data_IF_298346912764
#
_entry.id   IF_298346912764
#
_cell.length_a   1.000
_cell.length_b   1.000
_cell.length_c   1.000
_cell.angle_alpha   90.00
_cell.angle_beta   90.00
_cell.angle_gamma   90.00
#
_symmetry.space_group_name_H-M   'P 1'
#
loop_
_entity.id
_entity.type
_entity.pdbx_description
1 polymer ?
#
# COMPACT_ATOMS: atom_id res chain seq x y z
N UNK A 1 33.85 9.34 -31.25
CA UNK A 1 33.69 9.26 -32.26
C UNK A 1 32.99 10.44 -32.84
N UNK A 2 33.43 11.32 -33.88
CA UNK A 2 32.85 12.62 -33.94
C UNK A 2 31.75 12.40 -35.41
N UNK A 3 30.60 13.10 -35.38
CA UNK A 3 29.66 12.87 -35.96
C UNK A 3 30.06 13.83 -36.83
N UNK A 4 30.76 15.22 -36.57
CA UNK A 4 31.49 15.99 -38.17
C UNK A 4 32.36 15.53 -38.78
N UNK A 5 33.13 14.43 -38.28
CA UNK A 5 34.28 13.91 -39.19
C UNK A 5 33.20 12.63 -39.61
N UNK A 6 31.98 12.71 -40.10
CA UNK A 6 31.45 12.18 -40.74
C UNK A 6 30.36 12.82 -41.52
N UNK A 7 30.35 14.21 -41.01
CA UNK A 7 29.72 15.03 -42.48
C UNK A 7 30.77 15.80 -43.17
N UNK A 8 32.21 16.02 -42.74
CA UNK A 8 33.08 16.60 -43.21
C UNK A 8 32.99 16.60 -44.80
N UNK A 9 33.42 17.94 -45.07
CA UNK A 9 33.58 18.76 -46.39
C UNK A 9 34.06 17.39 -47.47
N UNK A 10 33.63 17.14 -48.50
CA UNK A 10 33.49 16.49 -49.70
C UNK A 10 35.16 16.94 -49.80
N UNK A 11 35.88 16.05 -49.99
CA UNK A 11 36.84 16.09 -50.70
C UNK A 11 37.09 15.75 -52.44
N UNK A 12 37.86 16.69 -53.01
CA UNK A 12 37.84 16.67 -54.78
C UNK A 12 38.04 15.63 -55.34
N UNK A 13 38.57 14.46 -54.56
CA UNK A 13 39.11 13.23 -55.24
C UNK A 13 38.63 12.01 -54.71
N UNK A 14 37.49 12.56 -54.00
CA UNK A 14 36.51 10.41 -53.16
C UNK A 14 35.88 10.03 -54.39
N UNK A 15 35.80 8.73 -54.40
CA UNK A 15 35.50 7.79 -55.18
C UNK A 15 33.66 7.98 -54.84
N UNK A 16 33.00 8.19 -56.16
CA UNK A 16 31.53 7.89 -55.79
C UNK A 16 30.65 6.80 -54.97
N UNK A 17 31.66 5.96 -55.00
CA UNK A 17 31.21 4.40 -54.26
C UNK A 17 31.94 4.96 -53.05
N UNK A 18 32.37 5.20 -52.42
CA UNK A 18 33.02 5.42 -51.24
C UNK A 18 31.76 6.27 -50.29
N UNK A 19 31.15 7.31 -50.92
CA UNK A 19 30.44 8.25 -50.47
C UNK A 19 29.03 7.73 -50.27
N UNK A 20 28.43 6.75 -51.28
CA UNK A 20 27.32 6.17 -51.36
C UNK A 20 27.19 5.23 -49.86
N UNK A 21 28.38 4.57 -49.78
CA UNK A 21 28.73 3.45 -48.72
C UNK A 21 28.74 3.87 -47.25
N UNK A 22 29.08 5.05 -47.10
CA UNK A 22 29.05 6.32 -45.93
C UNK A 22 27.33 6.70 -45.81
N UNK A 23 26.64 7.36 -46.71
CA UNK A 23 25.39 7.07 -46.56
C UNK A 23 24.65 6.15 -45.95
N UNK A 24 24.70 5.20 -46.55
CA UNK A 24 24.19 3.58 -46.51
C UNK A 24 24.31 3.15 -45.00
N UNK A 25 26.03 3.36 -44.64
CA UNK A 25 26.43 3.57 -42.74
C UNK A 25 25.20 4.34 -41.88
N UNK A 26 25.51 5.28 -42.47
CA UNK A 26 24.45 6.88 -41.69
C UNK A 26 23.21 6.49 -41.35
N UNK A 27 22.67 5.91 -42.32
CA UNK A 27 21.29 5.63 -42.50
C UNK A 27 20.54 4.29 -41.80
N UNK A 28 21.73 2.84 -41.28
CA UNK A 28 21.30 1.85 -41.08
C UNK A 28 21.63 2.35 -39.53
N UNK A 29 23.02 3.22 -39.49
CA UNK A 29 23.07 3.75 -37.76
C UNK A 29 22.25 4.54 -36.93
N UNK A 30 21.87 5.08 -37.79
CA UNK A 30 20.22 6.02 -37.65
C UNK A 30 19.24 5.68 -37.20
N UNK A 31 19.14 4.13 -38.24
CA UNK A 31 17.44 3.42 -37.90
C UNK A 31 18.00 2.52 -36.70
N UNK A 32 19.25 2.03 -36.48
CA UNK A 32 19.66 1.45 -35.24
C UNK A 32 19.33 2.37 -34.01
N UNK A 33 19.75 3.58 -34.14
CA UNK A 33 19.68 4.41 -32.89
C UNK A 33 18.27 4.68 -32.47
N UNK A 34 17.12 4.80 -33.84
CA UNK A 34 16.15 5.51 -33.25
C UNK A 34 15.16 3.98 -33.03
N UNK A 35 15.46 2.99 -33.76
CA UNK A 35 14.97 1.58 -32.94
C UNK A 35 14.92 1.06 -31.22
N UNK A 36 16.29 1.67 -30.88
CA UNK A 36 16.61 1.17 -29.52
C UNK A 36 16.17 2.09 -28.75
N UNK A 37 15.98 3.87 -28.78
CA UNK A 37 15.31 4.69 -28.38
C UNK A 37 13.70 4.33 -28.24
N UNK A 38 13.13 4.03 -29.15
CA UNK A 38 11.87 3.45 -28.87
C UNK A 38 11.44 2.44 -28.29
N UNK A 39 12.73 1.67 -27.70
CA UNK A 39 12.42 0.20 -26.71
C UNK A 39 12.76 1.15 -25.45
N UNK A 40 13.86 1.75 -25.47
CA UNK A 40 13.94 2.29 -24.19
C UNK A 40 12.58 3.14 -23.76
N UNK A 41 11.83 4.16 -24.24
CA UNK A 41 10.73 4.60 -24.42
C UNK A 41 9.98 3.72 -23.94
N UNK A 42 9.45 2.59 -24.45
CA UNK A 42 8.77 1.45 -23.81
C UNK A 42 9.17 1.23 -22.70
N UNK A 43 10.18 0.94 -22.23
CA UNK A 43 10.89 0.40 -21.11
C UNK A 43 10.22 1.20 -20.29
N UNK A 44 10.57 2.70 -20.27
CA UNK A 44 9.94 3.71 -18.85
C UNK A 44 8.45 3.76 -18.85
N UNK A 45 7.95 3.75 -20.13
CA UNK A 45 6.13 3.23 -19.90
C UNK A 45 5.92 2.17 -19.29
N UNK A 46 6.62 1.05 -19.55
CA UNK A 46 6.23 -0.33 -18.88
C UNK A 46 6.68 -0.30 -17.56
N UNK A 47 7.43 0.51 -17.12
CA UNK A 47 8.22 -0.07 -15.72
C UNK A 47 7.03 -0.24 -14.39
N UNK A 48 7.04 -0.94 -13.68
CA UNK A 48 6.45 -0.60 -12.18
C UNK A 48 6.49 -0.64 -11.59
N UNK A 49 6.70 0.42 -10.80
CA UNK A 49 7.15 1.00 -9.90
C UNK A 49 7.81 0.04 -8.59
N UNK A 50 9.15 0.14 -8.00
CA UNK A 50 9.10 -0.67 -6.52
C UNK A 50 9.34 0.20 -5.49
N UNK A 51 8.65 -1.22 -4.52
CA UNK A 51 8.23 -0.59 -3.09
C UNK A 51 9.40 -0.78 -2.40
N UNK A 52 9.96 0.65 -1.62
CA UNK A 52 10.79 0.83 -0.75
C UNK A 52 10.05 1.02 0.26
N UNK A 53 9.90 -0.35 1.35
CA UNK A 53 9.19 -0.06 2.83
C UNK A 53 10.49 0.01 3.95
N UNK A 54 10.19 1.14 5.03
CA UNK A 54 10.58 1.92 6.08
C UNK A 54 9.68 1.65 7.07
N UNK A 55 10.40 1.65 8.38
CA UNK A 55 10.10 1.29 9.34
C UNK A 55 9.99 2.61 10.76
N UNK A 56 8.78 2.66 11.51
CA UNK A 56 8.64 4.00 11.78
C UNK A 56 8.10 3.53 13.24
N UNK A 57 8.84 3.56 14.70
CA UNK A 57 7.78 2.87 15.39
C UNK A 57 7.14 3.96 16.21
N UNK A 58 6.22 3.94 16.51
CA UNK A 58 5.00 4.73 17.40
C UNK A 58 4.88 4.00 18.79
N UNK A 59 4.08 5.58 19.37
CA UNK A 59 3.74 5.53 20.58
C UNK A 59 2.42 4.66 20.68
N UNK A 60 1.56 5.36 19.98
CA UNK A 60 0.27 5.10 19.86
C UNK A 60 -0.54 4.36 18.27
N UNK A 61 -1.81 3.67 18.02
CA UNK A 61 -2.04 3.38 17.32
C UNK A 61 -3.49 3.83 16.87
N UNK A 62 -4.57 4.29 16.06
CA UNK A 62 -5.77 4.66 16.12
C UNK A 62 -6.39 2.89 16.21
N UNK A 63 -7.53 3.05 16.61
CA UNK A 63 -8.40 2.08 16.99
C UNK A 63 -8.99 1.63 15.25
N UNK A 64 -8.64 0.65 14.57
CA UNK A 64 -9.37 0.53 13.01
C UNK A 64 -10.95 0.35 13.19
N UNK A 65 -11.55 0.90 12.26
CA UNK A 65 -13.50 0.66 11.74
C UNK A 65 -13.87 -1.05 11.42
N UNK A 66 -14.55 -1.25 11.85
CA UNK A 66 -15.34 -2.52 11.55
C UNK A 66 -16.46 -2.40 10.90
N UNK A 67 -16.73 -3.12 9.70
CA UNK A 67 -18.05 -3.02 9.17
C UNK A 67 -18.54 -4.44 9.32
N UNK A 68 -19.84 -4.91 9.64
CA UNK A 68 -19.99 -6.55 9.80
C UNK A 68 -21.38 -6.79 9.05
N UNK A 69 -21.60 -7.47 7.93
CA UNK A 69 -22.39 -7.63 7.22
C UNK A 69 -22.94 -8.93 7.02
N UNK A 70 -23.90 -9.33 7.23
CA UNK A 70 -24.63 -10.77 7.12
C UNK A 70 -26.15 -11.07 6.21
N UNK A 71 -26.74 -12.10 6.33
CA UNK A 71 -27.94 -12.47 5.32
C UNK A 71 -29.13 -12.18 6.56
N UNK A 72 -28.96 -12.29 7.94
CA UNK A 72 -29.86 -12.58 8.87
C UNK A 72 -29.59 -11.63 9.71
N UNK A 73 -30.75 -11.58 10.51
CA UNK A 73 -30.73 -10.27 11.53
C UNK A 73 -29.64 -10.78 12.66
N UNK A 74 -29.44 -9.73 13.49
CA UNK A 74 -28.03 -9.75 14.52
C UNK A 74 -28.17 -8.53 15.06
N UNK A 75 -27.66 -8.61 16.15
CA UNK A 75 -26.87 -7.78 17.23
C UNK A 75 -25.59 -7.88 17.51
N UNK A 76 -25.24 -6.62 17.51
CA UNK A 76 -23.10 -6.41 17.66
C UNK A 76 -23.36 -5.76 19.24
N UNK A 77 -22.54 -6.23 19.90
CA UNK A 77 -22.10 -6.04 21.59
C UNK A 77 -19.92 -5.59 21.13
N UNK A 78 -20.30 -4.52 21.91
CA UNK A 78 -18.86 -4.18 22.37
C UNK A 78 -17.93 -4.00 23.35
N UNK A 79 -16.82 -4.40 23.29
CA UNK A 79 -16.37 -4.19 24.35
C UNK A 79 -14.84 -3.61 24.58
N UNK A 80 -14.00 -2.80 24.93
CA UNK A 80 -12.63 -2.31 25.00
C UNK A 80 -12.59 -3.56 26.57
N UNK A 81 -11.19 -4.17 26.16
CA UNK A 81 -10.15 -5.16 26.80
C UNK A 81 -8.94 -4.34 27.52
N UNK A 82 -8.83 -4.00 28.63
CA UNK A 82 -7.95 -3.60 29.24
C UNK A 82 -7.18 -4.79 30.50
N UNK A 83 -5.30 -4.44 30.12
CA UNK A 83 -4.86 -5.69 30.74
C UNK A 83 -4.38 -3.67 32.26
N UNK A 84 -4.56 -4.53 33.02
CA UNK A 84 -3.84 -3.74 34.46
C UNK A 84 -2.85 -4.81 35.26
N UNK A 85 -1.56 -4.47 35.69
CA UNK A 85 -0.71 -4.60 36.59
C UNK A 85 -0.98 -6.51 36.28
N UNK A 86 -0.46 -6.90 35.27
CA UNK A 86 -0.63 -8.42 35.17
C UNK A 86 -1.75 -9.02 34.57
N UNK A 87 -2.87 -8.48 34.58
CA UNK A 87 -4.58 -9.36 34.94
C UNK A 87 -4.91 -8.63 33.91
N UNK A 88 -6.16 -9.29 33.03
CA UNK A 88 -6.67 -8.86 32.04
C UNK A 88 -7.77 -8.18 33.04
N UNK A 89 -8.14 -7.09 33.11
CA UNK A 89 -9.35 -6.59 34.33
C UNK A 89 -10.58 -6.87 33.70
N UNK A 90 -11.15 -7.87 34.17
CA UNK A 90 -12.71 -8.53 34.12
C UNK A 90 -13.80 -7.40 34.45
N UNK A 91 -13.49 -6.35 35.58
CA UNK A 91 -14.20 -5.45 35.75
C UNK A 91 -14.38 -4.12 35.18
N UNK A 92 -13.04 -3.64 34.63
CA UNK A 92 -12.75 -2.40 33.92
C UNK A 92 -13.09 -2.63 32.27
N UNK A 93 -13.70 -3.70 31.78
CA UNK A 93 -14.17 -3.88 30.74
C UNK A 93 -15.54 -2.09 30.36
N UNK A 94 -14.80 -1.64 29.44
CA UNK A 94 -15.57 -0.32 29.17
C UNK A 94 -16.67 -1.03 28.00
N UNK A 95 -17.79 -0.31 27.95
CA UNK A 95 -18.47 -0.97 27.17
C UNK A 95 -18.75 0.09 25.93
N UNK A 96 -18.02 -0.12 24.51
CA UNK A 96 -18.01 0.76 23.42
C UNK A 96 -19.34 0.99 22.60
N UNK A 97 -20.42 0.45 23.50
CA UNK A 97 -21.74 0.36 22.39
C UNK A 97 -22.45 1.66 21.80
N UNK A 98 -21.57 2.44 22.37
CA UNK A 98 -21.61 3.97 22.06
C UNK A 98 -21.36 4.50 20.58
N UNK A 99 -20.30 3.80 19.98
CA UNK A 99 -19.53 3.72 18.73
C UNK A 99 -20.10 2.54 17.98
N UNK A 100 -21.07 1.37 17.94
CA UNK A 100 -22.03 1.25 17.88
C UNK A 100 -22.94 1.34 16.62
N UNK A 101 -23.27 1.14 15.17
CA UNK A 101 -24.39 1.09 14.65
C UNK A 101 -25.13 0.01 14.76
N UNK A 102 -26.26 -0.06 14.63
CA UNK A 102 -26.54 -1.32 14.93
C UNK A 102 -26.78 -2.06 14.16
N UNK A 103 -26.84 -3.44 13.50
CA UNK A 103 -27.12 -3.99 11.82
C UNK A 103 -28.80 -3.79 11.21
N UNK A 104 -28.67 -2.70 10.25
CA UNK A 104 -29.78 -2.37 9.17
C UNK A 104 -29.97 -3.31 8.27
N UNK A 105 -31.25 -3.07 7.70
CA UNK A 105 -30.99 -3.85 6.35
C UNK A 105 -31.05 -3.14 5.42
N UNK A 106 -29.83 -3.59 4.57
CA UNK A 106 -29.62 -2.66 3.51
C UNK A 106 -28.98 -3.56 2.48
N UNK A 107 -29.57 -3.35 0.84
CA UNK A 107 -29.22 -3.62 -0.17
C UNK A 107 -29.16 -5.38 -0.08
N UNK A 108 -29.84 -6.04 0.45
CA UNK A 108 -30.55 -7.20 0.88
C UNK A 108 -29.59 -7.88 1.95
N UNK A 109 -28.79 -7.25 2.94
CA UNK A 109 -28.19 -8.14 3.71
C UNK A 109 -28.26 -6.80 4.50
N UNK A 110 -28.16 -7.52 6.12
CA UNK A 110 -28.02 -6.43 7.67
C UNK A 110 -26.59 -6.08 7.29
N UNK A 111 -26.34 -4.86 7.70
CA UNK A 111 -24.96 -4.03 7.48
C UNK A 111 -24.50 -3.12 9.25
N UNK A 112 -23.79 -3.97 10.10
CA UNK A 112 -24.07 -2.91 10.94
C UNK A 112 -22.21 -2.73 11.43
N UNK A 113 -22.08 -1.56 12.35
CA UNK A 113 -20.31 -1.08 11.77
C UNK A 113 -20.04 -0.72 13.56
N UNK A 114 -18.82 -0.27 13.50
CA UNK A 114 -17.91 0.39 14.75
C UNK A 114 -16.83 1.01 14.15
N UNK A 115 -17.36 2.64 14.37
CA UNK A 115 -16.24 3.87 14.29
C UNK A 115 -16.42 4.39 15.57
N UNK A 116 -14.97 4.37 16.08
CA UNK A 116 -14.68 5.57 17.16
C UNK A 116 -14.45 6.64 15.80
N UNK A 117 -15.89 7.88 16.29
CA UNK A 117 -15.57 9.09 15.27
C UNK A 117 -14.97 10.30 16.25
N UNK A 118 -14.56 10.11 17.21
CA UNK A 118 -13.48 10.67 18.17
C UNK A 118 -12.28 10.00 18.53
N UNK A 119 -11.05 10.34 18.46
CA UNK A 119 -10.31 10.18 18.21
C UNK A 119 -9.27 9.73 19.53
N UNK A 120 -10.60 9.57 20.44
CA UNK A 120 -9.91 9.87 22.01
C UNK A 120 -9.61 8.59 22.50
N UNK A 121 -9.34 7.17 21.63
CA UNK A 121 -8.74 6.02 22.41
C UNK A 121 -7.91 5.37 20.92
N UNK A 122 -6.88 5.07 21.74
CA UNK A 122 -5.44 4.78 20.86
C UNK A 122 -5.27 3.18 21.94
N UNK A 123 -4.59 2.11 20.67
CA UNK A 123 -3.61 1.41 21.15
C UNK A 123 -2.54 1.81 21.82
N UNK A 124 -1.93 1.42 22.93
CA UNK A 124 -0.69 1.51 23.02
C UNK A 124 0.11 0.81 24.02
N UNK A 125 1.59 0.23 23.69
CA UNK A 125 2.84 -0.62 24.02
C UNK A 125 2.54 -0.86 24.73
N UNK A 126 2.63 -2.17 25.23
CA UNK A 126 2.56 -3.25 26.38
C UNK A 126 4.25 -2.37 27.43
N UNK A 127 3.85 -2.13 28.89
CA UNK A 127 4.92 -1.31 29.23
C UNK A 127 4.49 -2.49 30.43
N UNK A 128 5.63 -2.56 31.27
CA UNK A 128 5.71 -3.62 31.95
C UNK A 128 4.72 -3.27 33.01
N UNK A 129 4.71 -2.45 33.81
CA UNK A 129 3.24 -2.52 34.97
C UNK A 129 2.64 -1.62 34.74
N UNK A 130 2.23 -0.64 33.13
CA UNK A 130 1.13 0.37 33.16
C UNK A 130 -0.11 -0.39 32.32
N UNK A 131 -1.25 0.27 32.98
CA UNK A 131 -2.78 0.12 31.93
C UNK A 131 -2.02 -0.03 30.85
N UNK A 132 -2.77 -0.79 30.01
CA UNK A 132 -2.78 -0.49 28.56
C UNK A 132 -3.54 -1.38 27.81
N UNK A 133 -4.54 -0.63 26.51
CA UNK A 133 -5.50 -0.81 25.67
C UNK A 133 -5.06 -2.18 25.13
N UNK A 134 -5.43 -3.38 25.02
CA UNK A 134 -5.16 -4.35 24.68
C UNK A 134 -5.70 -4.93 23.52
N UNK A 135 -7.03 -4.66 23.55
CA UNK A 135 -7.92 -5.10 22.18
C UNK A 135 -9.13 -4.41 22.41
N UNK A 136 -9.77 -4.47 21.41
CA UNK A 136 -10.86 -4.02 20.63
C UNK A 136 -12.10 -5.76 20.39
N UNK A 137 -13.33 -5.97 21.50
CA UNK A 137 -13.86 -6.89 21.69
C UNK A 137 -14.90 -7.11 20.97
N UNK A 138 -15.54 -7.63 19.85
CA UNK A 138 -17.11 -7.22 19.04
C UNK A 138 -17.34 -8.83 18.85
N UNK A 139 -18.70 -8.87 19.34
CA UNK A 139 -19.31 -9.98 19.80
C UNK A 139 -20.37 -9.88 18.93
N UNK A 140 -20.99 -10.98 17.72
CA UNK A 140 -22.18 -10.71 16.95
C UNK A 140 -22.95 -12.06 17.53
N UNK A 141 -24.24 -11.49 17.82
CA UNK A 141 -25.79 -12.47 18.11
C UNK A 141 -26.24 -12.30 17.02
N UNK A 142 -26.36 -14.00 16.19
CA UNK A 142 -27.32 -13.68 15.50
C UNK A 142 -28.83 -14.23 15.87
N UNK A 143 -30.04 -13.35 15.42
CA UNK A 143 -31.57 -13.16 15.91
C UNK A 143 -32.16 -14.55 15.23
N UNK A 144 -31.96 -15.04 14.40
CA UNK A 144 -32.74 -15.96 13.17
C UNK A 144 -32.67 -16.94 13.89
N UNK A 145 -33.69 -17.61 14.24
CA UNK A 145 -34.46 -18.76 14.99
C UNK A 145 -34.29 -20.05 14.00
N UNK A 146 -33.99 -19.91 12.42
CA UNK A 146 -34.16 -20.13 11.45
C UNK A 146 -33.15 -20.52 11.02
N UNK A 147 -31.80 -19.65 11.24
CA UNK A 147 -30.67 -19.81 11.18
C UNK A 147 -29.49 -21.10 10.89
N UNK A 148 -29.51 -21.82 10.24
CA UNK A 148 -28.42 -22.98 9.83
C UNK A 148 -27.42 -22.64 9.53
N UNK A 149 -25.98 -23.04 10.19
CA UNK A 149 -24.88 -22.62 10.23
C UNK A 149 -24.45 -23.48 8.61
N UNK A 150 -24.37 -23.06 7.70
CA UNK A 150 -23.74 -23.50 6.36
C UNK A 150 -22.32 -23.27 6.23
N UNK A 151 -21.58 -23.98 6.16
CA UNK A 151 -20.16 -23.40 5.31
C UNK A 151 -20.39 -22.80 4.74
N UNK A 152 -20.62 -21.87 4.02
CA UNK A 152 -20.44 -21.21 2.45
C UNK A 152 -20.08 -19.68 2.82
N UNK A 153 -19.87 -18.56 2.23
CA UNK A 153 -19.40 -17.69 2.41
C UNK A 153 -21.10 -16.85 2.68
N UNK A 154 -21.77 -17.47 1.74
CA UNK A 154 -22.97 -16.20 1.74
C UNK A 154 -24.10 -16.93 3.26
N UNK A 155 -23.26 -17.70 3.82
CA UNK A 155 -24.40 -18.17 5.27
C UNK A 155 -23.58 -17.38 6.15
N UNK A 156 -22.28 -17.11 6.83
CA UNK A 156 -21.88 -16.82 7.56
C UNK A 156 -21.29 -15.38 7.73
N UNK A 157 -21.84 -14.44 8.74
CA UNK A 157 -21.16 -12.99 9.08
C UNK A 157 -19.97 -13.21 8.32
N UNK A 158 -19.68 -11.71 8.06
CA UNK A 158 -18.73 -11.80 7.64
C UNK A 158 -17.83 -10.10 7.94
N UNK A 159 -16.55 -10.03 8.56
CA UNK A 159 -15.87 -8.62 8.84
C UNK A 159 -14.88 -8.09 8.08
N UNK A 160 -15.12 -7.03 7.56
CA UNK A 160 -13.94 -6.34 6.96
C UNK A 160 -13.50 -5.20 7.91
N UNK A 161 -12.17 -4.97 7.87
CA UNK A 161 -11.83 -3.84 8.98
C UNK A 161 -11.04 -2.63 8.25
N UNK A 162 -11.24 -1.51 8.46
CA UNK A 162 -10.83 -0.15 7.52
C UNK A 162 -9.45 0.52 8.82
N UNK A 163 -9.09 1.39 8.25
CA UNK A 163 -8.15 2.25 9.06
C UNK A 163 -8.96 3.47 8.98
N UNK A 164 -8.84 3.64 10.21
CA UNK A 164 -10.20 4.67 10.79
C UNK A 164 -10.07 6.35 10.10
N UNK A 165 -8.84 6.69 9.68
CA UNK A 165 -8.37 7.99 8.81
C UNK A 165 -8.85 7.57 7.49
N UNK A 166 -8.70 6.40 6.95
CA UNK A 166 -8.60 6.41 5.74
C UNK A 166 -9.78 5.33 5.43
N UNK A 167 -10.96 5.61 5.71
CA UNK A 167 -12.04 4.01 5.48
C UNK A 167 -13.16 5.06 4.42
N UNK A 168 -12.93 3.84 2.97
CA UNK A 168 -13.65 4.22 1.64
C UNK A 168 -14.92 4.26 1.50
N UNK A 169 -15.38 3.45 2.86
CA UNK A 169 -17.05 3.89 3.10
C UNK A 169 -18.15 5.28 3.84
N UNK A 170 -16.78 5.99 4.91
CA UNK A 170 -16.97 6.97 5.29
C UNK A 170 -17.08 8.35 4.65
N UNK A 171 -18.13 8.76 4.05
CA UNK A 171 -18.46 10.07 3.89
C UNK A 171 -17.82 11.31 4.85
N UNK A 172 -17.72 12.55 3.97
CA UNK A 172 -17.17 13.69 4.52
C UNK A 172 -17.61 13.89 5.37
N UNK A 173 -19.24 13.85 5.86
CA UNK A 173 -20.12 14.41 7.27
C UNK A 173 -19.85 12.80 8.34
N UNK A 174 -19.12 11.93 8.18
CA UNK A 174 -18.80 11.06 8.97
C UNK A 174 -20.03 9.74 8.92
N UNK A 175 -21.24 10.43 7.92
CA UNK A 175 -21.49 9.26 7.93
C UNK A 175 -21.17 7.79 6.79
N UNK A 176 -21.93 7.00 6.60
CA UNK A 176 -21.31 5.76 5.99
C UNK A 176 -21.95 5.85 4.55
N UNK A 177 -21.75 5.51 3.66
CA UNK A 177 -21.92 5.25 2.07
C UNK A 177 -22.15 3.34 2.26
N UNK A 178 -23.03 3.02 2.78
CA UNK A 178 -23.06 1.33 2.69
C UNK A 178 -23.24 0.82 0.91
N UNK A 179 -24.21 1.67 0.05
CA UNK A 179 -24.27 1.74 -1.06
C UNK A 179 -23.28 1.81 -1.87
N UNK A 180 -21.97 1.96 -1.17
CA UNK A 180 -20.80 2.49 -2.26
C UNK A 180 -20.36 1.14 -3.02
N UNK A 181 -20.64 1.08 -4.25
CA UNK A 181 -20.06 -0.04 -4.61
C UNK A 181 -18.75 -0.12 -6.03
N UNK A 182 -18.62 1.37 -5.87
CA UNK A 182 -17.42 1.37 -6.78
C UNK A 182 -16.44 1.95 -5.76
N UNK A 183 -15.19 0.82 -5.95
CA UNK A 183 -14.11 0.82 -5.13
C UNK A 183 -12.63 1.33 -6.16
N UNK A 184 -12.03 2.08 -6.13
CA UNK A 184 -10.33 2.31 -6.86
C UNK A 184 -9.78 1.08 -6.92
N UNK A 185 -9.07 0.57 -7.77
CA UNK A 185 -8.24 -0.63 -7.39
C UNK A 185 -7.29 -0.99 -6.09
N UNK A 186 -6.94 0.16 -5.59
CA UNK A 186 -6.02 0.13 -4.41
C UNK A 186 -7.01 -0.33 -2.88
N UNK A 187 -8.50 0.72 -3.43
CA UNK A 187 -9.46 0.38 -2.08
C UNK A 187 -9.96 -1.15 -2.27
N UNK A 188 -10.19 -1.93 -3.30
CA UNK A 188 -10.80 -3.52 -3.43
C UNK A 188 -9.34 -3.83 -3.16
N UNK A 189 -8.16 -4.16 -3.30
CA UNK A 189 -7.20 -5.33 -2.84
C UNK A 189 -7.23 -4.51 -1.69
N UNK A 190 -7.56 -3.80 -0.62
CA UNK A 190 -7.50 -3.61 1.00
C UNK A 190 -8.99 -4.15 1.28
N UNK A 191 -10.23 -4.26 1.06
CA UNK A 191 -11.18 -4.52 1.17
C UNK A 191 -11.09 -5.95 0.91
N UNK A 192 -10.87 -6.27 0.06
CA UNK A 192 -10.33 -8.02 -0.23
C UNK A 192 -9.32 -8.99 0.85
N UNK A 193 -8.18 -8.12 1.06
CA UNK A 193 -7.13 -8.70 1.99
C UNK A 193 -7.81 -8.57 3.63
N UNK A 194 -8.40 -7.18 3.81
CA UNK A 194 -9.22 -7.16 5.29
C UNK A 194 -10.38 -7.84 5.53
N UNK A 195 -11.28 -8.51 4.56
CA UNK A 195 -12.55 -9.47 4.70
C UNK A 195 -11.93 -10.54 5.38
N UNK A 196 -13.02 -11.12 6.10
CA UNK A 196 -13.05 -12.19 7.40
C UNK A 196 -14.26 -12.85 7.45
N UNK A 197 -14.23 -14.28 7.23
CA UNK A 197 -15.61 -15.01 7.66
C UNK A 197 -15.37 -14.94 9.57
N UNK A 198 -16.67 -14.82 9.98
CA UNK A 198 -17.12 -15.09 11.58
C UNK A 198 -17.30 -16.39 11.25
N UNK A 199 -16.40 -17.48 12.05
CA UNK A 199 -17.24 -18.65 12.49
C UNK A 199 -18.36 -18.65 13.82
N UNK A 200 -19.50 -19.30 13.21
CA UNK A 200 -20.12 -19.28 14.31
C UNK A 200 -19.84 -20.24 15.43
N UNK A 201 -20.45 -19.55 16.43
CA UNK A 201 -19.45 -20.19 18.08
C UNK A 201 -17.50 -20.12 18.21
N UNK A 202 -17.41 -18.87 17.34
CA UNK A 202 -15.80 -19.07 17.81
C UNK A 202 -15.66 -17.41 17.95
N UNK A 203 -14.55 -17.52 18.63
CA UNK A 203 -14.12 -15.96 18.91
C UNK A 203 -12.74 -15.74 17.96
N UNK A 204 -12.66 -15.15 16.90
CA UNK A 204 -11.73 -15.21 16.03
C UNK A 204 -10.40 -14.04 16.89
N UNK A 205 -9.02 -14.32 16.51
CA UNK A 205 -8.41 -13.31 16.87
C UNK A 205 -7.48 -12.29 15.80
N UNK A 206 -7.96 -11.29 15.52
CA UNK A 206 -7.68 -10.48 14.08
C UNK A 206 -6.27 -9.55 14.86
N UNK A 207 -5.13 -9.88 14.45
CA UNK A 207 -3.94 -8.79 14.50
C UNK A 207 -3.78 -7.67 13.29
N UNK A 208 -3.67 -6.56 13.36
CA UNK A 208 -3.33 -5.59 12.34
C UNK A 208 -2.13 -4.36 12.54
N UNK A 209 -1.61 -4.42 11.58
CA UNK A 209 -0.48 -3.25 11.33
C UNK A 209 -0.64 -2.26 10.54
N UNK A 210 -0.11 -1.47 10.68
CA UNK A 210 -0.95 -0.14 9.97
C UNK A 210 0.15 0.51 9.37
N UNK A 211 0.10 0.47 7.49
CA UNK A 211 0.52 1.03 6.70
C UNK A 211 0.45 2.09 6.35
N UNK A 212 0.99 2.82 5.67
CA UNK A 212 1.40 4.10 4.89
C UNK A 212 1.67 4.32 3.57
N UNK A 213 1.08 4.35 2.01
CA UNK A 213 1.58 3.91 1.15
C UNK A 213 1.95 5.36 0.18
N UNK A 214 2.80 5.58 0.18
CA UNK A 214 3.27 7.07 -0.88
C UNK A 214 3.46 6.87 -2.45
N UNK A 215 2.50 6.65 -3.22
CA UNK A 215 2.26 6.69 -4.57
C UNK A 215 2.04 7.44 -5.02
N UNK A 216 3.38 7.32 -6.40
CA UNK A 216 3.58 7.99 -7.58
C UNK A 216 2.40 8.50 -8.34
N UNK A 217 2.12 9.61 -8.48
CA UNK A 217 0.96 10.56 -9.37
C UNK A 217 1.91 10.37 -10.61
N UNK A 218 1.33 9.80 -11.12
CA UNK A 218 1.39 10.06 -12.70
C UNK A 218 1.32 11.07 -13.80
N UNK A 219 2.74 11.44 -13.58
CA UNK A 219 3.05 12.82 -14.25
C UNK A 219 4.40 12.60 -15.80
N UNK A 220 4.79 13.79 -16.81
CA UNK A 220 5.28 13.75 -17.50
C UNK A 220 6.52 14.38 -16.55
N UNK A 221 6.39 14.92 -15.82
CA UNK A 221 7.64 15.75 -14.76
C UNK A 221 8.46 14.27 -13.82
N UNK A 222 7.65 13.57 -13.64
CA UNK A 222 8.44 12.19 -12.64
C UNK A 222 8.71 11.29 -13.93
N UNK A 223 7.86 11.19 -14.73
CA UNK A 223 8.85 10.29 -16.39
C UNK A 223 9.64 10.52 -16.71
N UNK A 224 10.62 11.93 -16.68
CA UNK A 224 11.48 12.65 -16.85
C UNK A 224 12.56 12.29 -15.96
N UNK A 225 12.12 12.23 -14.48
CA UNK A 225 12.95 12.26 -13.27
C UNK A 225 13.87 13.30 -12.47
N UNK A 226 12.60 14.74 -12.82
CA UNK A 226 12.73 15.89 -12.17
C UNK A 226 12.04 15.84 -10.69
N UNK A 227 10.95 15.21 -10.41
CA UNK A 227 10.48 15.70 -9.17
C UNK A 227 9.20 14.29 -9.19
N UNK A 228 9.36 13.88 -7.95
CA UNK A 228 7.93 12.87 -7.32
C UNK A 228 7.02 13.57 -6.63
N UNK A 229 6.00 13.22 -7.42
CA UNK A 229 4.78 13.77 -6.45
C UNK A 229 4.49 12.71 -5.97
N UNK A 230 3.62 12.47 -4.56
CA UNK A 230 3.19 11.69 -4.24
C UNK A 230 1.96 11.67 -3.44
N UNK A 231 0.71 10.25 -3.56
CA UNK A 231 -0.40 10.98 -3.21
C UNK A 231 -0.08 9.62 -1.93
N UNK A 232 -0.65 10.30 -0.84
CA UNK A 232 -0.70 9.28 0.59
C UNK A 232 -1.75 8.67 0.24
N UNK A 233 -2.04 7.50 1.18
CA UNK A 233 -2.87 6.24 1.78
C UNK A 233 -2.65 5.48 2.59
N UNK A 234 -3.24 5.68 3.62
CA UNK A 234 -3.67 4.87 4.63
C UNK A 234 -4.69 3.52 5.07
N UNK A 235 -4.01 2.05 5.07
CA UNK A 235 -4.75 1.22 5.31
C UNK A 235 -3.57 0.59 6.57
N UNK A 236 -4.84 -0.65 7.05
CA UNK A 236 -4.15 -1.72 7.95
C UNK A 236 -4.24 -2.82 7.04
N UNK A 237 -2.91 -3.98 7.24
CA UNK A 237 -3.23 -5.03 6.88
C UNK A 237 -3.15 -5.91 8.15
N UNK A 238 -4.83 -6.99 7.23
CA UNK A 238 -5.05 -7.50 8.78
C UNK A 238 -4.85 -9.29 8.43
N UNK A 239 -4.20 -9.90 9.78
CA UNK A 239 -3.60 -11.31 9.88
C UNK A 239 -4.55 -12.35 10.59
N UNK A 240 -5.11 -13.06 10.50
CA UNK A 240 -6.36 -13.68 10.76
C UNK A 240 -5.05 -14.58 11.63
N UNK A 241 -5.26 -15.07 13.39
CA UNK A 241 -5.56 -15.81 13.76
C UNK A 241 -6.28 -16.61 14.70
N UNK A 242 -5.92 -17.68 13.94
CA UNK A 242 -7.29 -18.57 13.92
C UNK A 242 -7.93 -19.28 15.46
N UNK A 243 -9.42 -19.36 15.35
CA UNK A 243 -10.37 -19.32 16.34
C UNK A 243 -9.85 -19.65 17.93
N UNK A 244 -10.13 -18.61 18.55
CA UNK A 244 -8.86 -19.18 20.13
C UNK A 244 -9.73 -19.75 20.56
N UNK A 245 -11.02 -19.49 20.61
CA UNK A 245 -12.10 -20.15 21.90
C UNK A 245 -13.66 -20.30 21.31
N UNK A 246 -13.98 -21.60 21.61
CA UNK A 246 -15.78 -21.94 21.24
C UNK A 246 -16.67 -21.45 22.07
N UNK A 247 -17.67 -20.44 21.71
CA UNK A 247 -18.87 -20.31 22.49
C UNK A 247 -19.44 -21.28 23.13
N UNK A 248 -19.97 -20.94 24.07
CA UNK A 248 -20.95 -22.10 24.78
C UNK A 248 -22.26 -21.54 24.37
N UNK A 249 -23.07 -20.20 24.12
CA UNK A 249 -24.03 -19.98 23.49
C UNK A 249 -24.17 -20.53 21.64
N UNK A 250 -25.29 -20.92 21.53
CA UNK A 250 -25.49 -21.09 20.05
C UNK A 250 -25.73 -19.78 19.45
N UNK A 251 -24.93 -19.65 18.30
CA UNK A 251 -25.58 -18.16 17.07
C UNK A 251 -24.85 -16.97 17.85
N UNK A 252 -23.76 -17.19 18.66
CA UNK A 252 -22.82 -16.59 19.20
C UNK A 252 -20.97 -16.71 18.30
N UNK A 253 -20.69 -15.09 17.39
CA UNK A 253 -19.64 -14.89 16.64
C UNK A 253 -19.15 -13.65 17.59
N UNK A 254 -17.68 -14.03 17.27
CA UNK A 254 -16.94 -12.93 17.62
C UNK A 254 -15.77 -12.40 17.10
N UNK A 255 -15.13 -11.17 17.40
CA UNK A 255 -13.61 -10.92 16.83
C UNK A 255 -13.13 -9.99 17.69
N UNK A 256 -11.69 -10.20 18.05
CA UNK A 256 -11.09 -9.75 18.74
C UNK A 256 -9.84 -8.98 18.14
N UNK A 257 -9.88 -7.34 18.18
CA UNK A 257 -9.11 -6.56 16.93
C UNK A 257 -7.80 -5.85 18.14
N UNK A 258 -6.69 -6.20 17.48
CA UNK A 258 -5.05 -5.78 18.36
C UNK A 258 -4.10 -5.50 17.70
N UNK A 259 -3.30 -4.56 17.65
CA UNK A 259 -2.42 -4.31 16.96
C UNK A 259 -1.40 -5.57 16.77
N UNK A 260 -0.59 -5.87 15.99
CA UNK A 260 0.40 -7.16 15.83
C UNK A 260 1.88 -6.41 16.27
N UNK A 261 1.99 -4.69 15.73
CA UNK A 261 3.47 -4.11 16.27
C UNK A 261 3.10 -2.83 16.20
N UNK A 262 3.77 -2.03 17.63
CA UNK A 262 3.66 -0.48 17.46
C UNK A 262 4.76 -0.05 16.11
N UNK A 263 4.40 -0.45 15.13
CA UNK A 263 5.76 0.18 13.67
C UNK A 263 4.37 -0.03 13.22
N UNK A 264 4.68 1.49 12.39
CA UNK A 264 3.81 1.98 10.78
C UNK A 264 4.94 1.70 10.43
N UNK A 265 4.25 0.97 8.87
CA UNK A 265 5.33 -0.03 7.90
C UNK A 265 5.20 1.76 6.80
N UNK A 266 6.19 2.47 6.52
CA UNK A 266 5.95 3.61 5.53
C UNK A 266 6.63 2.83 4.32
N UNK A 267 5.72 2.42 2.90
CA UNK A 267 6.01 2.27 1.69
C UNK A 267 5.92 3.12 0.65
N UNK A 268 6.83 3.47 0.11
CA UNK A 268 7.40 4.25 -0.87
C UNK A 268 7.68 3.92 -2.09
N UNK A 269 6.83 4.23 -3.50
CA UNK A 269 6.69 3.67 -4.53
C UNK A 269 7.73 4.79 -5.79
N UNK A 270 8.93 3.85 -6.13
CA UNK A 270 10.12 4.48 -6.35
C UNK A 270 9.75 4.01 -8.04
N UNK A 271 10.59 4.78 -8.79
CA UNK A 271 10.87 4.66 -10.29
C UNK A 271 12.14 4.67 -10.44
N UNK A 272 12.69 3.10 -11.25
CA UNK A 272 13.96 3.19 -11.49
C UNK A 272 15.17 3.44 -12.48
N UNK A 273 14.23 3.80 -13.85
CA UNK A 273 14.00 3.69 -15.07
C UNK A 273 13.71 4.93 -15.43
N UNK A 274 13.89 6.71 -15.88
CA UNK A 274 13.75 7.58 -15.83
C UNK A 274 14.19 8.21 -17.47
N UNK A 275 13.67 8.89 -17.89
CA UNK A 275 14.28 9.48 -19.94
C UNK A 275 15.51 9.83 -19.14
N UNK A 276 15.75 11.07 -17.99
CA UNK A 276 17.11 11.61 -17.96
C UNK A 276 17.97 10.24 -17.68
N UNK A 277 17.61 9.66 -16.47
CA UNK A 277 18.37 8.36 -16.41
C UNK A 277 18.92 7.70 -17.49
N UNK A 278 17.89 7.37 -18.63
CA UNK A 278 18.70 6.43 -20.33
C UNK A 278 19.66 7.86 -21.01
N UNK A 279 19.07 8.98 -21.10
CA UNK A 279 20.05 9.81 -21.46
C UNK A 279 21.66 9.64 -20.62
N UNK A 280 21.55 9.43 -19.62
CA UNK A 280 22.85 9.46 -18.56
C UNK A 280 23.68 8.31 -19.01
N UNK A 281 23.21 6.79 -19.11
CA UNK A 281 23.11 5.93 -19.48
C UNK A 281 24.06 5.64 -20.98
N UNK A 282 23.20 6.95 -22.08
CA UNK A 282 23.56 6.51 -22.93
C UNK A 282 25.17 7.71 -23.37
N UNK A 283 25.08 8.79 -22.27
CA UNK A 283 26.03 9.59 -22.02
C UNK A 283 27.11 8.91 -21.25
N UNK A 284 26.95 7.90 -20.68
CA UNK A 284 28.17 6.97 -20.14
C UNK A 284 28.77 5.96 -20.97
N UNK A 285 28.27 5.54 -22.16
CA UNK A 285 28.74 4.53 -23.14
C UNK A 285 29.16 5.58 -24.34
N UNK A 286 28.89 7.10 -24.61
CA UNK A 286 30.09 7.83 -25.34
C UNK A 286 31.08 8.26 -24.66
N UNK A 287 32.88 7.86 -23.96
CA UNK A 287 33.50 8.45 -23.83
C UNK A 287 33.57 9.65 -25.08
N UNK A 288 33.66 11.00 -24.32
CA UNK A 288 34.30 12.36 -25.04
C UNK A 288 35.54 11.95 -24.45
N UNK A 289 35.93 11.79 -25.61
CA UNK A 289 37.67 12.08 -25.65
C UNK A 289 38.14 13.24 -24.87
N UNK A 290 38.84 13.00 -24.03
CA UNK A 290 39.03 14.51 -22.89
C UNK A 290 40.05 15.50 -23.55
N UNK A 291 40.39 15.46 -24.73
CA UNK A 291 41.64 16.30 -25.41
C UNK A 291 40.99 17.68 -25.96
N UNK A 292 39.72 17.60 -25.97
CA UNK A 292 39.32 19.43 -25.84
C UNK A 292 37.81 19.38 -25.05
N UNK A 293 38.26 20.07 -23.86
CA UNK A 293 37.76 20.75 -22.88
C UNK A 293 38.09 22.19 -22.93
N UNK A 294 37.52 23.18 -23.36
CA UNK A 294 38.15 24.59 -23.07
C UNK A 294 37.37 24.90 -21.75
N UNK A 295 38.25 25.66 -20.89
CA UNK A 295 38.63 26.03 -19.63
C UNK A 295 37.15 26.77 -19.28
N UNK A 296 35.78 26.64 -19.19
CA UNK A 296 34.83 27.39 -19.19
C UNK A 296 34.15 26.59 -17.86
N UNK A 297 34.31 27.64 -16.60
CA UNK A 297 33.52 27.02 -15.23
C UNK A 297 32.05 26.92 -14.74
N UNK A 298 31.77 26.98 -16.17
CA UNK A 298 29.92 26.89 -15.67
C UNK A 298 29.17 25.70 -16.40
N UNK A 299 29.49 24.54 -15.93
CA UNK A 299 28.32 23.42 -16.70
C UNK A 299 28.94 22.14 -16.13
N UNK A 300 29.49 22.09 -14.68
CA UNK A 300 29.34 20.64 -13.76
C UNK A 300 27.73 20.49 -13.56
N UNK A 301 27.17 19.70 -14.41
CA UNK A 301 26.22 18.79 -13.88
C UNK A 301 26.49 17.61 -13.73
N UNK A 302 26.60 17.45 -12.36
CA UNK A 302 26.92 16.10 -11.64
C UNK A 302 25.54 14.98 -11.84
N UNK A 303 26.48 14.16 -12.49
CA UNK A 303 25.41 12.80 -12.98
C UNK A 303 25.49 12.37 -11.95
N UNK A 304 24.35 11.96 -11.22
CA UNK A 304 24.36 10.53 -10.24
C UNK A 304 24.60 9.49 -10.57
N UNK A 305 25.29 9.01 -10.05
CA UNK A 305 25.45 7.67 -10.18
C UNK A 305 24.53 7.16 -9.72
N UNK A 306 23.60 6.23 -10.59
CA UNK A 306 22.92 4.87 -9.73
C UNK A 306 23.93 3.65 -9.70
N UNK A 307 24.49 3.74 -8.81
CA UNK A 307 25.37 2.86 -8.03
C UNK A 307 24.26 1.34 -7.45
N UNK A 308 25.18 0.78 -8.58
CA UNK A 308 24.80 -1.10 -8.07
C UNK A 308 24.49 -0.84 -7.09
N UNK A 309 22.95 -1.33 -6.24
CA UNK A 309 22.99 -1.38 -4.89
C UNK A 309 23.52 -2.98 -4.44
N UNK A 310 24.21 -3.77 -4.94
CA UNK A 310 24.16 -4.79 -4.25
C UNK A 310 24.57 -4.95 -2.41
N UNK A 311 23.13 -4.61 -1.44
CA UNK A 311 23.35 -4.33 -0.07
C UNK A 311 23.83 -6.30 0.10
N UNK A 312 25.21 -6.46 0.15
CA UNK A 312 25.40 -7.44 0.92
C UNK A 312 24.31 -7.40 2.35
N UNK A 313 23.34 -8.05 3.11
CA UNK A 313 22.91 -8.58 4.42
C UNK A 313 24.03 -9.01 4.84
N UNK A 314 24.93 -7.94 5.51
CA UNK A 314 25.43 -8.48 6.59
C UNK A 314 24.85 -8.82 7.68
N UNK A 315 24.18 -9.65 8.67
CA UNK A 315 23.61 -10.02 9.42
C UNK A 315 24.46 -10.18 10.97
N UNK A 316 25.03 -8.82 11.90
CA UNK A 316 25.35 -8.79 12.79
C UNK A 316 24.19 -9.18 14.01
N UNK A 317 24.39 -9.71 14.62
CA UNK A 317 23.28 -10.03 15.66
C UNK A 317 22.09 -10.53 15.70
#
# INVERSE_FOLDING_TARGET
MNFSDFIGKQRKSEPSAVLMMRIIIIIIISSCLIAYIAILINDVNREIPAIKTSKVPVDTLSIPDVLISFDHPFHIYCTFVWYINGYYSRNDSESCMQYITQPNYVDKTYTGYFSLNDQSQYFTPMKSDEEYFESLAIVVIIDDPNFIYRPSFSSVPFAIIFDSENNPIKLSDGTLDLSKTNFSIDENEILINNAFVLTDRMFSLVNFTKHKKLSIIPNWISDIGLSFKHKESLYVNTKFVQGVFVAESEHLSGIKVKPETFINYIETEQISITYLGIIGVIGETYPIDNDEIPDDPYFSIAFFRPSSFIDIIEIDQ
#
